data_IF_442560540258
#
_entry.id   IF_442560540258
#
_cell.length_a   1.000
_cell.length_b   1.000
_cell.length_c   1.000
_cell.angle_alpha   90.00
_cell.angle_beta   90.00
_cell.angle_gamma   90.00
#
_symmetry.space_group_name_H-M   'P 1'
#
loop_
_entity.id
_entity.type
_entity.pdbx_description
1 polymer ?
#
# COMPACT_ATOMS: atom_id res chain seq x y z
N UNK A 1 7.57 -33.13 -5.30
CA UNK A 1 6.80 -33.85 -4.15
C UNK A 1 5.73 -33.21 -4.33
N UNK A 2 4.59 -33.05 -4.89
CA UNK A 2 3.22 -32.30 -4.75
C UNK A 2 2.84 -32.93 -3.37
N UNK A 3 2.00 -31.90 -2.98
CA UNK A 3 1.52 -31.25 -1.97
C UNK A 3 -0.01 -31.76 -2.01
N UNK A 4 -0.79 -32.81 -1.38
CA UNK A 4 -1.75 -33.16 -1.51
C UNK A 4 -2.08 -33.34 0.08
N UNK A 5 -2.54 -31.98 0.64
CA UNK A 5 -2.83 -31.73 2.01
C UNK A 5 -4.73 -31.01 1.43
N UNK A 6 -5.54 -31.17 1.78
CA UNK A 6 -6.14 -30.13 1.64
C UNK A 6 -6.29 -28.55 1.87
N UNK A 7 -6.17 -28.16 0.41
CA UNK A 7 -5.30 -26.74 0.08
C UNK A 7 -5.60 -25.60 1.45
N UNK A 8 -4.78 -25.79 2.40
CA UNK A 8 -5.12 -24.43 2.82
C UNK A 8 -4.96 -23.32 2.20
N UNK A 9 -5.68 -22.46 2.60
CA UNK A 9 -5.75 -21.13 1.50
C UNK A 9 -4.63 -20.31 1.71
N UNK A 10 -3.91 -19.29 0.53
CA UNK A 10 -3.04 -18.66 0.93
C UNK A 10 -3.38 -17.19 0.91
N UNK A 11 -2.99 -16.45 1.60
CA UNK A 11 -3.01 -14.62 1.60
C UNK A 11 -1.70 -14.35 1.30
N UNK A 12 -1.28 -14.15 -0.03
CA UNK A 12 -0.12 -12.74 -0.06
C UNK A 12 -0.41 -11.75 0.58
N UNK A 13 0.97 -11.58 0.83
CA UNK A 13 1.31 -9.85 1.55
C UNK A 13 2.42 -9.07 1.17
N UNK A 14 2.58 -8.10 1.43
CA UNK A 14 3.26 -7.29 0.89
C UNK A 14 4.91 -7.20 2.18
N UNK A 15 5.88 -6.85 2.26
CA UNK A 15 7.01 -7.09 3.08
C UNK A 15 7.14 -8.09 3.27
N UNK A 16 7.79 -8.36 4.58
CA UNK A 16 8.93 -10.01 4.85
C UNK A 16 7.87 -10.48 5.92
N UNK A 17 8.57 -11.52 6.57
CA UNK A 17 8.46 -12.12 7.68
C UNK A 17 8.25 -10.87 8.85
N UNK A 18 7.31 -10.92 9.79
CA UNK A 18 6.83 -10.30 10.45
C UNK A 18 7.21 -8.82 10.11
N UNK A 19 6.26 -8.45 9.07
CA UNK A 19 6.22 -7.25 8.72
C UNK A 19 4.92 -6.81 9.39
N UNK A 20 3.91 -5.41 9.32
CA UNK A 20 2.96 -4.64 9.76
C UNK A 20 2.05 -4.90 8.96
N UNK A 21 2.25 -5.92 7.37
CA UNK A 21 0.96 -6.36 6.76
C UNK A 21 1.16 -7.76 7.16
N UNK A 22 2.06 -8.32 7.65
CA UNK A 22 1.74 -9.73 8.12
C UNK A 22 1.36 -9.96 9.38
N UNK A 23 1.87 -8.79 10.31
CA UNK A 23 1.20 -8.85 11.83
C UNK A 23 -0.31 -8.49 12.01
N UNK A 24 -0.34 -7.43 10.36
CA UNK A 24 -2.01 -7.15 10.57
C UNK A 24 -2.93 -8.54 10.37
N UNK A 25 -2.56 -9.27 9.28
CA UNK A 25 -3.14 -10.44 9.36
C UNK A 25 -2.83 -11.67 9.95
N UNK A 26 -1.80 -11.37 10.99
CA UNK A 26 -2.05 -12.77 12.36
C UNK A 26 -2.60 -12.33 12.83
N UNK A 27 -3.31 -10.91 13.43
CA UNK A 27 -4.37 -10.87 14.09
C UNK A 27 -5.50 -10.49 13.63
N UNK A 28 -5.57 -10.30 11.87
CA UNK A 28 -7.37 -10.33 11.51
C UNK A 28 -7.75 -12.02 11.83
N UNK A 29 -6.38 -13.15 11.72
CA UNK A 29 -6.73 -14.57 11.36
C UNK A 29 -6.38 -14.97 12.54
N UNK A 30 -7.75 -15.86 12.96
CA UNK A 30 -7.29 -16.85 14.37
C UNK A 30 -6.80 -17.92 14.14
N UNK A 31 -5.65 -18.36 14.82
CA UNK A 31 -5.21 -19.74 14.76
C UNK A 31 -4.85 -20.75 14.06
N UNK A 32 -6.30 -20.33 13.30
CA UNK A 32 -6.83 -22.03 12.09
C UNK A 32 -6.96 -21.39 10.79
N UNK A 33 -6.46 -20.28 10.26
CA UNK A 33 -6.51 -19.34 9.17
C UNK A 33 -5.91 -19.72 7.96
N UNK A 34 -6.03 -19.44 6.79
CA UNK A 34 -5.51 -20.09 5.68
C UNK A 34 -3.16 -18.98 5.99
N UNK A 35 -2.91 -19.76 5.58
CA UNK A 35 -1.33 -19.66 5.44
C UNK A 35 -0.79 -18.07 4.32
N UNK A 36 -0.26 -17.39 5.06
CA UNK A 36 -0.02 -15.90 5.13
C UNK A 36 1.41 -15.97 4.29
N UNK A 37 1.74 -15.80 3.09
CA UNK A 37 2.99 -15.60 2.57
C UNK A 37 3.45 -14.08 1.69
N UNK A 38 4.43 -13.37 2.79
CA UNK A 38 5.54 -12.37 2.50
C UNK A 38 5.84 -12.22 1.34
N UNK A 39 5.91 -11.60 0.22
CA UNK A 39 6.49 -11.83 -1.00
C UNK A 39 7.70 -10.62 -0.90
N UNK A 40 7.83 -9.83 0.16
CA UNK A 40 9.04 -8.66 -0.05
C UNK A 40 8.43 -7.23 -0.33
N UNK A 41 7.97 -6.94 -1.30
CA UNK A 41 7.55 -6.10 -2.05
C UNK A 41 6.63 -6.07 -3.53
N UNK A 42 5.95 -4.62 -3.36
CA UNK A 42 5.08 -4.88 -4.50
C UNK A 42 5.51 -5.12 -5.78
N UNK A 43 6.75 -4.81 -6.54
CA UNK A 43 7.32 -5.08 -7.53
C UNK A 43 7.62 -6.28 -7.89
N UNK A 44 7.18 -6.94 -8.57
CA UNK A 44 7.33 -8.56 -8.94
C UNK A 44 5.94 -9.30 -8.26
N UNK A 45 5.14 -8.42 -7.60
CA UNK A 45 4.10 -8.73 -6.88
C UNK A 45 3.34 -10.56 -7.59
N UNK A 46 2.66 -9.66 -8.98
CA UNK A 46 2.05 -10.74 -9.72
C UNK A 46 2.91 -11.96 -10.51
N UNK A 47 4.51 -12.18 -10.71
CA UNK A 47 5.62 -12.85 -11.09
C UNK A 47 5.41 -13.86 -9.88
N UNK A 48 6.19 -13.54 -8.56
CA UNK A 48 5.96 -13.88 -7.74
C UNK A 48 4.95 -15.31 -7.03
N UNK A 49 3.73 -14.46 -7.15
CA UNK A 49 2.52 -15.28 -6.95
C UNK A 49 2.42 -16.52 -8.21
N UNK A 50 2.80 -15.85 -9.46
CA UNK A 50 2.89 -16.46 -10.54
C UNK A 50 3.27 -18.11 -10.51
N UNK A 51 5.05 -17.52 -9.94
CA UNK A 51 6.14 -18.72 -9.48
C UNK A 51 5.47 -19.30 -8.28
N UNK A 52 4.99 -19.17 -7.22
CA UNK A 52 5.13 -19.83 -6.18
C UNK A 52 3.74 -20.53 -6.08
N UNK A 53 2.91 -20.55 -7.22
CA UNK A 53 1.88 -21.35 -7.39
C UNK A 53 2.58 -22.09 -8.58
N UNK A 54 2.86 -21.90 -9.07
CA UNK A 54 4.11 -23.02 -10.19
C UNK A 54 4.24 -24.27 -9.79
N UNK A 55 4.39 -24.30 -8.55
CA UNK A 55 5.10 -25.91 -7.73
C UNK A 55 3.39 -26.59 -7.29
N UNK A 56 2.24 -26.17 -7.42
CA UNK A 56 0.98 -27.12 -7.66
C UNK A 56 0.48 -27.33 -8.46
N UNK A 57 -0.15 -28.93 -8.22
CA UNK A 57 -0.43 -29.61 -9.53
C UNK A 57 -1.96 -29.18 -9.71
N UNK A 58 -2.70 -28.89 -8.11
CA UNK A 58 -3.98 -27.68 -8.26
C UNK A 58 -3.96 -26.31 -7.29
N UNK A 59 -3.49 -25.72 -7.85
CA UNK A 59 -3.46 -24.32 -7.07
C UNK A 59 -4.78 -24.00 -6.04
N UNK A 60 -4.25 -23.97 -5.08
CA UNK A 60 -5.06 -23.45 -4.26
C UNK A 60 -5.79 -22.48 -3.84
N UNK A 61 -6.90 -21.86 -3.56
CA UNK A 61 -7.11 -20.57 -3.10
C UNK A 61 -7.02 -19.91 -2.70
N UNK A 62 -6.66 -18.55 -2.83
CA UNK A 62 -5.79 -17.30 -2.31
C UNK A 62 -6.43 -15.93 -2.80
N UNK A 63 -5.72 -15.39 -2.04
CA UNK A 63 -6.13 -14.04 -2.43
C UNK A 63 -4.98 -12.99 -1.93
N UNK A 64 -4.63 -11.70 -2.38
CA UNK A 64 -3.18 -10.83 -2.52
C UNK A 64 -4.11 -9.98 -1.27
N UNK A 65 -3.06 -9.06 -0.61
CA UNK A 65 -3.34 -8.12 0.31
C UNK A 65 -2.26 -7.14 0.21
N UNK A 66 -2.46 -5.89 0.18
CA UNK A 66 -1.26 -4.60 0.11
C UNK A 66 -1.97 -3.49 0.35
N UNK A 67 -0.66 -2.74 0.57
CA UNK A 67 -0.80 -1.09 1.01
C UNK A 67 -1.57 -0.70 -0.48
N UNK A 68 -2.13 0.62 -0.50
CA UNK A 68 -2.80 1.01 -1.51
C UNK A 68 -1.68 1.93 -1.80
N UNK A 69 -1.51 2.88 -1.45
CA UNK A 69 -0.35 3.41 -0.92
C UNK A 69 -0.84 5.12 -2.73
N UNK A 70 -0.01 5.21 -3.52
CA UNK A 70 -1.05 6.20 -4.49
C UNK A 70 -0.97 5.55 -5.48
N UNK A 71 -1.27 4.06 -5.58
CA UNK A 71 -1.78 3.33 -6.70
C UNK A 71 -3.37 3.76 -7.22
N UNK A 72 -4.01 3.76 -6.66
CA UNK A 72 -5.45 4.38 -6.08
C UNK A 72 -6.15 5.63 -5.38
N UNK A 73 -7.21 6.16 -5.95
CA UNK A 73 -8.05 7.29 -5.28
C UNK A 73 -8.31 5.80 -3.72
N UNK A 74 -8.66 6.53 -3.00
CA UNK A 74 -9.90 5.80 -2.00
C UNK A 74 -10.95 6.15 -2.23
N UNK A 75 -11.46 5.30 -1.81
CA UNK A 75 -13.68 4.72 -2.30
C UNK A 75 -14.16 6.03 -1.33
N UNK A 76 -15.10 6.65 -1.68
CA UNK A 76 -16.30 7.28 -0.96
C UNK A 76 -16.91 6.79 0.79
N UNK A 77 -16.69 5.16 0.29
CA UNK A 77 -16.86 5.26 1.27
C UNK A 77 -15.79 3.54 2.04
N UNK A 78 -15.77 4.03 2.98
CA UNK A 78 -14.38 2.54 3.82
C UNK A 78 -14.75 1.64 3.77
N UNK A 79 -14.02 0.83 2.59
CA UNK A 79 -14.29 -0.64 2.10
C UNK A 79 -12.79 -0.81 1.59
N UNK A 80 -12.53 -2.24 1.47
CA UNK A 80 -11.80 -2.88 0.81
C UNK A 80 -11.46 -2.53 -0.94
N UNK A 81 -10.21 -2.00 -1.25
CA UNK A 81 -10.54 -1.83 -2.77
C UNK A 81 -9.83 -2.92 -3.58
N UNK A 82 -10.24 -3.50 -4.86
CA UNK A 82 -10.00 -4.45 -5.14
C UNK A 82 -9.08 -3.76 -6.54
N UNK A 83 -7.99 -4.33 -6.63
CA UNK A 83 -6.89 -3.66 -8.01
C UNK A 83 -7.58 -4.34 -9.14
N UNK A 84 -7.94 -3.53 -10.28
CA UNK A 84 -8.20 -4.20 -11.69
C UNK A 84 -6.76 -4.95 -11.76
N UNK A 85 -7.71 -5.95 -12.40
CA UNK A 85 -6.60 -7.41 -13.05
C UNK A 85 -7.15 -9.11 -12.88
N UNK A 86 -6.60 -9.61 -13.45
CA UNK A 86 -7.16 -10.85 -13.34
C UNK A 86 -6.87 -11.88 -12.07
N UNK A 87 -5.83 -10.96 -11.12
CA UNK A 87 -5.70 -12.09 -9.56
C UNK A 87 -6.21 -11.05 -8.83
N UNK A 88 -6.90 -12.14 -7.61
CA UNK A 88 -7.62 -11.55 -6.52
C UNK A 88 -6.29 -10.73 -5.29
N UNK A 89 -6.45 -9.60 -5.79
CA UNK A 89 -5.46 -8.08 -5.38
C UNK A 89 -6.18 -7.71 -4.65
N UNK A 90 -6.30 -7.50 -3.34
CA UNK A 90 -7.15 -6.45 -2.49
C UNK A 90 -6.01 -5.39 -1.71
N UNK A 91 -6.49 -3.89 -1.99
CA UNK A 91 -5.16 -3.20 -1.06
C UNK A 91 -6.50 -1.99 0.26
N UNK A 92 -5.77 -2.47 0.82
CA UNK A 92 -6.49 -1.36 2.37
C UNK A 92 -6.73 -0.03 1.53
N UNK A 93 -8.16 0.62 2.57
CA UNK A 93 -8.91 1.93 2.39
C UNK A 93 -8.37 2.91 2.49
N UNK A 94 -7.40 3.08 3.59
CA UNK A 94 -6.68 4.03 3.87
C UNK A 94 -5.32 3.91 3.24
N UNK A 95 -4.24 4.75 2.97
CA UNK A 95 -2.65 5.08 2.17
C UNK A 95 -1.68 3.21 2.60
N UNK A 96 -2.08 3.03 3.73
CA UNK A 96 -1.34 1.92 4.09
C UNK A 96 -1.70 1.47 5.27
N UNK A 97 -0.81 0.42 6.17
CA UNK A 97 -1.44 -0.41 7.09
C UNK A 97 -1.04 0.67 8.37
N UNK A 98 0.19 1.10 8.01
CA UNK A 98 0.73 1.96 9.51
C UNK A 98 -0.33 3.61 9.31
N UNK A 99 -1.44 3.92 8.19
CA UNK A 99 -2.02 4.59 8.82
C UNK A 99 -3.66 3.98 9.40
N UNK A 100 -3.68 3.19 9.66
CA UNK A 100 -4.75 2.64 10.50
C UNK A 100 -3.99 2.74 11.76
N UNK A 101 -2.91 2.63 12.10
CA UNK A 101 -2.48 3.06 13.45
C UNK A 101 -2.09 4.28 14.39
N UNK A 102 -2.43 5.71 13.57
CA UNK A 102 -2.84 6.85 13.85
C UNK A 102 -3.97 7.11 14.43
N UNK A 103 -4.05 7.09 15.92
CA UNK A 103 -5.70 7.42 16.75
C UNK A 103 -5.04 7.94 17.50
N UNK A 104 -6.09 8.87 18.10
CA UNK A 104 -5.28 9.77 19.41
C UNK A 104 -5.16 8.69 20.77
N UNK A 105 -6.10 7.77 21.27
CA UNK A 105 -6.19 7.26 21.95
C UNK A 105 -5.56 6.05 22.57
N UNK A 106 -4.99 5.77 20.82
CA UNK A 106 -3.96 4.46 21.15
C UNK A 106 -2.50 5.31 21.04
N UNK A 107 -2.43 6.27 20.28
CA UNK A 107 -1.34 7.34 21.02
C UNK A 107 -1.14 7.76 22.43
N UNK A 108 -2.11 7.92 22.80
CA UNK A 108 -1.76 7.87 24.50
C UNK A 108 -2.09 6.86 25.13
N UNK A 109 -2.63 5.89 24.94
CA UNK A 109 -2.07 4.70 26.04
C UNK A 109 -1.18 3.94 25.75
N UNK A 110 -0.37 3.98 24.36
CA UNK A 110 1.32 4.10 24.51
C UNK A 110 1.77 4.82 25.33
N UNK A 111 1.96 6.18 24.86
CA UNK A 111 2.12 7.24 26.22
C UNK A 111 2.36 6.52 26.94
N UNK A 112 0.84 6.61 28.21
CA UNK A 112 1.09 5.95 29.21
C UNK A 112 1.70 5.14 29.44
N UNK A 113 1.85 3.54 28.94
CA UNK A 113 2.17 2.70 29.09
C UNK A 113 4.11 2.66 29.53
N UNK A 114 4.18 3.74 28.60
CA UNK A 114 5.81 3.61 28.36
C UNK A 114 6.23 5.08 29.48
N UNK A 115 5.34 5.57 29.80
CA UNK A 115 5.80 6.52 31.10
C UNK A 115 5.77 6.02 32.24
N UNK A 116 5.59 4.65 32.54
CA UNK A 116 6.21 3.92 33.44
C UNK A 116 7.36 3.23 33.40
N UNK A 117 7.90 3.33 32.43
CA UNK A 117 9.63 2.86 31.74
C UNK A 117 10.53 3.29 32.17
N UNK A 118 11.73 2.40 32.10
CA UNK A 118 13.04 3.32 32.03
C UNK A 118 13.29 3.89 31.29
N UNK A 119 13.88 4.88 31.54
CA UNK A 119 14.10 6.27 30.32
C UNK A 119 13.39 7.15 29.27
N UNK A 120 11.97 6.76 30.43
CA UNK A 120 10.77 7.54 29.68
C UNK A 120 11.02 8.87 30.25
N UNK A 121 11.33 10.18 29.11
CA UNK A 121 11.60 11.30 29.43
C UNK A 121 10.41 12.59 28.93
N UNK A 122 9.62 11.96 28.32
CA UNK A 122 8.76 12.82 27.85
C UNK A 122 7.73 13.16 28.39
N UNK A 123 6.98 12.89 29.65
CA UNK A 123 6.22 13.01 30.60
C UNK A 123 4.82 12.22 30.37
N UNK A 124 3.91 12.76 31.12
CA UNK A 124 2.52 11.93 30.73
C UNK A 124 1.85 12.73 29.41
N UNK A 125 1.18 12.11 28.79
CA UNK A 125 0.51 12.16 27.55
C UNK A 125 -0.21 13.23 27.47
N UNK A 126 0.26 14.34 26.20
CA UNK A 126 -0.85 15.60 25.85
C UNK A 126 -2.30 14.83 26.43
N UNK A 127 -3.25 16.03 26.28
CA UNK A 127 -4.55 15.66 26.46
C UNK A 127 -5.09 15.46 24.93
N UNK A 128 -6.29 14.56 24.41
CA UNK A 128 -6.25 14.07 23.45
C UNK A 128 -6.82 15.48 22.54
N UNK A 129 -7.50 16.56 22.73
CA UNK A 129 -7.18 17.66 21.76
C UNK A 129 -6.05 17.85 21.19
N UNK A 130 -5.12 18.06 22.36
CA UNK A 130 -3.51 18.48 21.92
C UNK A 130 -2.86 17.15 21.00
N UNK A 131 -3.26 16.74 20.98
CA UNK A 131 -2.38 15.33 20.02
C UNK A 131 -3.39 15.46 18.78
N UNK A 132 -4.80 15.56 18.73
CA UNK A 132 -5.27 15.34 17.40
C UNK A 132 -5.16 16.85 16.56
N UNK A 133 -4.95 17.89 17.32
CA UNK A 133 -4.47 19.46 17.11
C UNK A 133 -2.74 19.38 16.31
N UNK A 134 -2.65 18.23 16.97
CA UNK A 134 -0.82 18.18 16.50
C UNK A 134 -0.66 17.53 15.20
N UNK A 135 -1.50 16.09 15.27
CA UNK A 135 -1.91 15.27 14.05
C UNK A 135 -2.49 16.29 13.12
N UNK A 136 -3.22 17.11 13.28
CA UNK A 136 -3.67 18.09 11.79
C UNK A 136 -2.30 19.05 11.59
N UNK A 137 -2.28 19.60 12.43
CA UNK A 137 -1.10 20.33 12.28
C UNK A 137 0.27 19.38 11.03
N UNK A 138 0.76 18.24 11.48
CA UNK A 138 1.45 17.75 10.57
C UNK A 138 1.04 17.20 9.33
N UNK A 139 -0.03 17.00 9.53
CA UNK A 139 -0.70 16.89 7.95
C UNK A 139 -0.57 17.97 6.94
N UNK A 140 -0.80 19.10 7.75
CA UNK A 140 -1.04 20.58 7.31
C UNK A 140 0.26 21.20 6.51
N UNK A 141 1.37 20.51 7.03
CA UNK A 141 2.74 20.59 7.09
C UNK A 141 3.47 19.74 6.05
N UNK A 142 2.81 18.76 6.01
CA UNK A 142 2.96 17.43 4.55
C UNK A 142 1.74 18.02 2.99
N UNK A 143 1.21 18.58 3.48
CA UNK A 143 0.25 18.80 2.95
C UNK A 143 0.57 18.90 1.42
N UNK A 144 1.58 19.23 0.93
CA UNK A 144 2.82 19.78 -0.65
C UNK A 144 3.21 18.40 -0.57
N UNK A 145 3.86 17.98 -0.07
CA UNK A 145 4.79 16.84 -0.25
C UNK A 145 3.73 15.45 -1.20
N UNK A 146 2.92 15.81 0.22
CA UNK A 146 1.75 14.53 -0.07
C UNK A 146 0.96 14.71 -1.66
N UNK A 147 0.53 15.63 -2.38
CA UNK A 147 0.18 15.86 -3.51
C UNK A 147 1.46 15.85 -4.23
N UNK A 148 2.55 16.16 -3.93
CA UNK A 148 3.82 16.27 -5.06
C UNK A 148 3.72 14.50 -5.54
N UNK A 149 3.89 13.52 -4.23
CA UNK A 149 3.61 12.35 -4.14
C UNK A 149 2.55 11.73 -4.91
N UNK A 150 1.63 12.02 -4.91
CA UNK A 150 0.30 11.58 -5.59
C UNK A 150 0.72 11.62 -7.16
N UNK A 151 1.33 12.99 -7.40
CA UNK A 151 1.32 13.85 -8.96
C UNK A 151 2.14 12.49 -9.61
N UNK A 152 3.17 12.39 -8.80
CA UNK A 152 4.39 11.68 -9.12
C UNK A 152 3.89 10.12 -9.58
N UNK A 153 2.95 9.48 -8.44
CA UNK A 153 2.54 8.44 -8.86
C UNK A 153 1.54 8.06 -9.94
N UNK A 154 0.91 9.36 -10.55
CA UNK A 154 -0.27 9.73 -11.56
C UNK A 154 0.67 9.70 -13.13
N UNK A 155 1.37 9.91 -12.35
CA UNK A 155 2.98 9.56 -13.93
C UNK A 155 2.59 8.69 -14.67
N UNK A 156 2.41 7.10 -13.96
CA UNK A 156 2.59 6.57 -14.68
C UNK A 156 1.42 5.70 -15.76
N UNK A 157 1.80 5.22 -17.06
CA UNK A 157 1.10 4.81 -17.91
C UNK A 157 0.20 3.85 -17.55
N UNK A 158 -1.04 3.39 -17.11
CA UNK A 158 -1.68 2.54 -16.05
C UNK A 158 -0.83 1.76 -15.23
N UNK A 159 -0.60 0.58 -15.29
CA UNK A 159 -0.59 0.16 -13.50
C UNK A 159 0.85 -0.34 -13.53
N UNK A 160 2.06 -0.15 -14.67
CA UNK A 160 3.77 0.04 -14.32
C UNK A 160 4.11 1.07 -15.29
N UNK A 161 5.29 1.22 -14.86
CA UNK A 161 6.16 2.00 -16.13
C UNK A 161 6.12 0.86 -17.00
N UNK A 162 6.47 1.51 -18.60
CA UNK A 162 6.26 1.15 -19.93
C UNK A 162 7.79 0.46 -20.28
N UNK A 163 7.74 -0.80 -20.73
CA UNK A 163 9.50 -1.24 -20.79
C UNK A 163 9.63 -2.13 -22.27
N UNK A 164 10.42 -1.69 -22.70
CA UNK A 164 10.62 -2.26 -24.53
C UNK A 164 11.21 -3.84 -23.99
N UNK A 165 10.61 -4.45 -24.47
CA UNK A 165 10.89 -5.98 -23.94
C UNK A 165 11.55 -6.62 -25.78
N UNK A 166 12.45 -7.36 -25.61
CA UNK A 166 13.22 -7.59 -26.42
C UNK A 166 12.97 -9.16 -27.46
N UNK A 167 11.37 -8.84 -27.54
CA UNK A 167 10.64 -9.78 -28.80
C UNK A 167 9.11 -8.77 -29.03
N UNK A 168 8.55 -9.30 -29.87
CA UNK A 168 7.41 -8.41 -30.52
C UNK A 168 6.60 -9.70 -30.35
N UNK A 169 6.93 -10.77 -30.42
CA UNK A 169 6.12 -12.27 -29.94
C UNK A 169 4.81 -12.05 -28.58
N UNK A 170 4.32 -12.77 -28.10
CA UNK A 170 3.64 -13.07 -26.72
C UNK A 170 4.69 -13.46 -25.75
N UNK A 171 5.34 -14.01 -26.48
CA UNK A 171 6.30 -14.86 -25.42
C UNK A 171 7.84 -15.39 -26.01
N UNK A 172 8.94 -15.45 -25.58
CA UNK A 172 9.97 -16.35 -25.47
C UNK A 172 10.24 -17.10 -26.73
N UNK A 173 10.76 -17.84 -27.78
CA UNK A 173 10.26 -19.23 -28.30
C UNK A 173 9.25 -19.20 -28.99
N UNK A 174 8.60 -17.97 -29.37
CA UNK A 174 7.67 -17.62 -30.51
C UNK A 174 8.34 -17.01 -31.03
N UNK A 175 8.51 -17.67 -32.83
CA UNK A 175 8.85 -17.26 -33.64
C UNK A 175 8.09 -16.49 -35.14
N UNK A 176 8.32 -15.17 -35.25
CA UNK A 176 7.77 -14.92 -36.72
C UNK A 176 7.66 -15.38 -37.90
N UNK A 177 6.52 -14.98 -38.34
CA UNK A 177 6.18 -15.41 -39.23
C UNK A 177 6.83 -15.32 -40.99
N UNK A 178 8.17 -13.94 -40.74
CA UNK A 178 9.04 -13.79 -41.79
C UNK A 178 10.37 -13.32 -40.77
N UNK A 179 11.24 -13.95 -41.13
CA UNK A 179 12.82 -13.69 -40.84
C UNK A 179 13.56 -12.92 -41.87
N UNK A 180 12.58 -12.03 -42.62
CA UNK A 180 13.16 -11.03 -43.01
C UNK A 180 13.64 -10.23 -42.53
N UNK A 181 14.75 -9.71 -42.54
CA UNK A 181 15.30 -8.40 -41.78
C UNK A 181 14.08 -7.31 -42.08
N UNK A 182 13.79 -6.62 -42.80
CA UNK A 182 12.95 -5.27 -42.78
C UNK A 182 11.64 -5.72 -42.05
N UNK A 183 11.43 -6.90 -42.40
CA UNK A 183 9.96 -7.31 -41.54
C UNK A 183 10.32 -7.79 -39.84
N UNK A 184 11.28 -8.02 -39.46
CA UNK A 184 11.39 -7.91 -38.11
C UNK A 184 11.77 -7.06 -37.62
N UNK A 185 12.79 -5.91 -38.41
CA UNK A 185 12.90 -4.11 -38.08
C UNK A 185 11.54 -3.37 -38.07
N UNK A 186 10.69 -3.37 -38.98
CA UNK A 186 9.87 -2.96 -38.89
C UNK A 186 8.43 -3.67 -37.47
N UNK A 187 8.44 -4.52 -37.56
CA UNK A 187 7.81 -4.88 -36.44
C UNK A 187 8.19 -4.65 -34.79
N UNK A 188 10.18 -4.57 -34.60
CA UNK A 188 10.35 -3.92 -33.25
C UNK A 188 10.28 -2.91 -33.28
N UNK A 189 10.40 -1.43 -34.26
CA UNK A 189 9.81 -0.19 -34.47
C UNK A 189 8.51 0.08 -34.12
N UNK A 190 7.37 -0.76 -34.42
CA UNK A 190 6.07 -0.51 -33.66
C UNK A 190 6.57 -0.68 -32.40
N UNK A 191 7.31 -1.82 -31.38
CA UNK A 191 7.20 -1.72 -29.95
C UNK A 191 7.93 -0.44 -29.44
N UNK A 192 9.15 0.13 -30.29
CA UNK A 192 9.73 1.63 -29.63
C UNK A 192 8.70 2.55 -30.18
N UNK A 193 7.68 2.81 -30.93
CA UNK A 193 6.88 3.83 -31.40
C UNK A 193 5.84 3.39 -30.01
N UNK A 194 5.17 2.19 -29.86
CA UNK A 194 4.44 2.57 -28.41
C UNK A 194 4.70 2.89 -27.35
N UNK A 195 5.99 2.35 -27.08
CA UNK A 195 6.57 2.97 -26.07
C UNK A 195 6.75 4.55 -25.70
N UNK A 196 7.34 5.30 -27.33
CA UNK A 196 7.49 6.67 -27.08
C UNK A 196 6.03 7.64 -27.01
N UNK A 197 5.05 6.62 -27.40
CA UNK A 197 3.77 6.98 -27.70
C UNK A 197 3.08 7.04 -26.11
N UNK A 198 3.18 5.87 -25.45
CA UNK A 198 3.25 5.78 -23.75
C UNK A 198 3.85 6.58 -23.01
N UNK A 199 5.69 7.11 -23.38
CA UNK A 199 6.11 7.65 -22.42
C UNK A 199 5.92 9.07 -22.64
N UNK A 200 5.20 9.35 -23.89
CA UNK A 200 5.15 10.78 -24.45
C UNK A 200 3.90 11.62 -23.94
N UNK A 201 3.23 10.71 -22.98
CA UNK A 201 2.30 10.77 -21.72
C UNK A 201 2.96 11.20 -20.38
N UNK A 202 3.85 11.26 -20.39
CA UNK A 202 4.61 11.92 -19.31
C UNK A 202 5.67 13.39 -19.59
N UNK A 203 5.22 14.01 -18.49
CA UNK A 203 5.92 15.82 -18.68
C UNK A 203 6.08 16.56 -17.02
N UNK A 204 6.49 17.01 -17.72
CA UNK A 204 6.31 18.10 -16.11
C UNK A 204 5.41 19.11 -15.72
N UNK A 205 4.40 19.44 -16.87
CA UNK A 205 3.27 19.71 -16.88
C UNK A 205 2.18 19.13 -16.36
N UNK A 206 2.18 18.01 -17.22
CA UNK A 206 1.51 16.71 -16.43
C UNK A 206 1.55 16.46 -15.03
N UNK A 207 2.80 16.49 -14.36
CA UNK A 207 3.37 16.45 -13.10
C UNK A 207 2.80 17.94 -11.99
N UNK A 208 3.08 19.24 -12.54
CA UNK A 208 2.46 20.02 -11.99
C UNK A 208 1.04 20.30 -12.12
N UNK A 209 0.39 20.14 -12.92
CA UNK A 209 -0.87 20.43 -12.85
C UNK A 209 -1.42 19.42 -12.39
N UNK A 210 -1.12 17.49 -12.46
CA UNK A 210 -1.88 17.04 -11.06
C UNK A 210 -1.46 17.52 -9.67
N UNK A 211 -0.26 17.80 -9.31
CA UNK A 211 0.50 18.35 -7.81
C UNK A 211 -0.65 19.43 -7.60
N UNK A 212 -1.26 20.65 -8.46
CA UNK A 212 -1.83 21.37 -8.05
C UNK A 212 -3.54 20.81 -7.95
N UNK A 213 -4.46 19.94 -8.62
CA UNK A 213 -5.28 19.28 -8.71
C UNK A 213 -5.29 18.77 -7.08
N UNK A 214 -4.07 17.84 -6.59
CA UNK A 214 -3.92 17.46 -5.64
C UNK A 214 -3.80 18.39 -3.96
N UNK A 215 -2.92 19.28 -3.86
CA UNK A 215 -2.70 20.39 -3.56
C UNK A 215 -4.29 21.35 -2.63
N UNK A 216 -4.92 21.51 -4.00
CA UNK A 216 -6.07 22.44 -3.92
C UNK A 216 -7.09 21.74 -2.76
N UNK A 217 -7.13 19.98 -3.31
CA UNK A 217 -7.77 19.11 -2.13
C UNK A 217 -7.53 19.27 -0.61
N UNK A 218 -6.27 18.92 -0.86
CA UNK A 218 -5.25 19.46 0.25
C UNK A 218 -5.79 20.70 1.35
N UNK A 219 -6.20 22.04 0.45
CA UNK A 219 -5.81 23.50 1.16
C UNK A 219 -7.31 23.21 1.61
N UNK A 220 -8.53 22.39 1.62
CA UNK A 220 -9.78 22.48 1.81
C UNK A 220 -9.68 22.43 3.05
N UNK A 221 -10.32 23.18 3.97
CA UNK A 221 -10.44 23.02 5.32
C UNK A 221 -11.25 21.62 6.01
N UNK A 222 -12.67 21.35 5.11
CA UNK A 222 -13.08 20.23 5.62
C UNK A 222 -12.27 19.05 4.53
N UNK A 223 -11.35 18.81 4.30
CA UNK A 223 -10.36 17.71 4.56
C UNK A 223 -9.72 17.63 5.84
N UNK A 224 -9.29 18.69 6.52
CA UNK A 224 -8.91 18.45 8.21
C UNK A 224 -10.30 17.93 8.68
N UNK A 225 -10.64 18.60 9.17
CA UNK A 225 -12.23 18.11 10.09
C UNK A 225 -12.92 17.34 9.69
N UNK A 226 -12.63 16.72 8.39
CA UNK A 226 -13.17 15.28 8.53
C UNK A 226 -12.16 14.25 8.59
N UNK A 227 -10.77 14.73 9.32
CA UNK A 227 -9.51 13.71 8.91
C UNK A 227 -9.61 12.84 7.72
N UNK A 228 -9.40 13.29 6.94
CA UNK A 228 -8.95 12.62 5.30
C UNK A 228 -7.75 12.64 5.15
N UNK A 229 -6.83 13.17 6.01
CA UNK A 229 -5.58 13.23 5.52
C UNK A 229 -5.27 11.64 5.94
N UNK A 230 -5.98 11.05 7.49
CA UNK A 230 -5.61 10.02 7.73
C UNK A 230 -5.96 8.75 6.84
N UNK A 231 -6.63 8.78 5.70
CA UNK A 231 -7.24 7.98 4.39
C UNK A 231 -6.16 8.28 3.33
N UNK A 232 -5.94 9.41 3.05
CA UNK A 232 -5.55 9.69 1.54
C UNK A 232 -3.93 10.20 2.00
N UNK A 233 -3.36 10.55 2.94
CA UNK A 233 -1.77 10.43 3.52
C UNK A 233 -1.04 9.10 3.76
N UNK A 234 0.49 9.10 3.39
CA UNK A 234 1.28 7.88 3.77
C UNK A 234 1.48 7.73 5.45
N UNK A 235 0.54 6.66 6.02
CA UNK A 235 0.99 6.63 7.70
C UNK A 235 2.30 6.89 7.80
N UNK A 236 3.60 6.33 7.54
CA UNK A 236 4.57 6.60 7.77
C UNK A 236 4.80 8.18 7.66
N UNK A 237 4.80 9.02 6.55
CA UNK A 237 4.94 10.55 6.70
C UNK A 237 3.97 11.16 7.82
N UNK A 238 3.26 10.68 7.61
CA UNK A 238 2.52 11.31 8.75
C UNK A 238 2.70 11.22 10.35
N UNK A 239 3.32 10.16 10.52
CA UNK A 239 3.45 9.90 12.19
C UNK A 239 4.99 10.40 12.21
N UNK A 240 5.85 10.34 11.52
CA UNK A 240 7.24 10.70 10.94
C UNK A 240 6.84 12.93 11.19
N UNK A 241 6.42 13.39 10.57
CA UNK A 241 6.00 14.79 10.64
C UNK A 241 5.32 14.85 12.32
N UNK A 242 4.44 13.54 12.87
CA UNK A 242 3.88 14.09 14.31
C UNK A 242 4.81 13.96 14.88
N UNK A 243 5.52 13.07 14.74
CA UNK A 243 7.00 13.07 15.80
C UNK A 243 7.90 14.16 15.92
N UNK A 244 8.17 14.58 15.01
CA UNK A 244 8.66 16.27 14.52
C UNK A 244 8.11 16.93 14.77
N UNK A 245 7.49 17.19 14.99
CA UNK A 245 6.41 18.50 15.98
C UNK A 245 6.44 18.27 17.06
N UNK A 246 6.36 16.76 17.95
CA UNK A 246 6.72 17.12 19.39
C UNK A 246 7.86 16.39 19.76
N UNK A 247 8.78 16.17 18.97
CA UNK A 247 10.40 16.17 19.55
C UNK A 247 10.89 14.99 20.06
N UNK A 248 9.47 14.01 19.17
CA UNK A 248 9.84 12.60 20.10
C UNK A 248 9.95 11.50 18.82
N UNK A 249 10.99 11.59 17.86
CA UNK A 249 11.60 10.74 17.18
C UNK A 249 11.54 9.49 17.15
N UNK A 250 12.65 9.06 18.24
CA UNK A 250 13.16 7.90 18.43
C UNK A 250 11.74 7.06 19.23
N UNK A 251 10.53 7.57 19.50
CA UNK A 251 9.68 7.19 19.95
C UNK A 251 8.45 6.16 18.61
N UNK A 252 8.50 7.11 17.35
CA UNK A 252 7.80 6.65 16.13
C UNK A 252 7.74 5.19 16.15
N UNK A 253 9.13 4.75 15.77
CA UNK A 253 9.32 3.50 15.72
C UNK A 253 8.43 2.06 16.78
N UNK A 254 9.07 2.38 17.86
CA UNK A 254 8.28 1.84 19.32
C UNK A 254 7.16 2.25 19.32
N UNK A 255 6.25 3.29 18.54
CA UNK A 255 4.99 3.35 19.02
C UNK A 255 3.93 2.10 17.86
N UNK A 256 4.69 2.44 16.30
CA UNK A 256 4.19 1.57 15.01
C UNK A 256 4.20 0.00 15.72
N UNK A 257 5.69 -0.16 16.60
CA UNK A 257 5.36 -1.65 16.88
C UNK A 257 4.32 -2.20 17.55
N UNK A 258 4.33 -1.28 18.81
CA UNK A 258 3.23 -1.48 19.80
C UNK A 258 1.85 -1.38 19.09
N UNK A 259 1.60 -0.05 18.90
CA UNK A 259 0.29 -0.15 18.45
C UNK A 259 -0.82 -0.98 16.90
N UNK A 260 0.27 -1.78 16.29
CA UNK A 260 0.16 -3.15 15.76
C UNK A 260 -0.66 -4.14 16.09
N UNK A 261 -0.04 -4.45 17.24
CA UNK A 261 -1.15 -4.98 18.33
C UNK A 261 -2.51 -4.71 19.39
N UNK A 262 -2.29 -3.09 19.30
CA UNK A 262 -3.21 -2.79 20.35
C UNK A 262 -4.14 -1.87 19.58
N UNK A 263 -4.41 -2.21 18.43
CA UNK A 263 -5.26 -1.39 17.63
C UNK A 263 -6.28 -2.16 17.58
N UNK A 264 -8.02 -1.35 17.69
CA UNK A 264 -8.86 -2.12 17.25
C UNK A 264 -9.81 -2.22 16.04
N UNK A 265 -9.36 -3.69 15.52
CA UNK A 265 -9.38 -4.08 14.20
C UNK A 265 -11.01 -3.90 13.94
N UNK A 266 -11.56 -3.75 14.58
CA UNK A 266 -13.39 -3.73 14.60
C UNK A 266 -14.08 -2.50 14.32
N UNK A 267 -12.89 -1.44 14.47
CA UNK A 267 -13.54 -0.01 14.17
C UNK A 267 -13.28 0.33 12.63
N UNK A 268 -12.50 -0.95 11.62
CA UNK A 268 -12.47 -0.53 10.60
C UNK A 268 -13.45 -2.03 9.86
N UNK A 269 -14.45 -1.11 8.82
CA UNK A 269 -15.14 -2.00 8.44
C UNK A 269 -14.49 -2.55 6.90
N UNK A 270 -13.54 -1.85 6.61
CA UNK A 270 -12.62 -2.69 5.38
C UNK A 270 -12.00 -3.70 5.76
N UNK A 271 -11.20 -3.48 7.36
CA UNK A 271 -10.33 -4.90 7.79
C UNK A 271 -11.39 -6.03 8.40
N UNK A 272 -12.31 -5.61 8.46
CA UNK A 272 -13.57 -6.62 9.13
C UNK A 272 -13.98 -7.57 7.41
N UNK A 273 -14.22 -6.71 6.26
CA UNK A 273 -14.56 -7.30 5.04
C UNK A 273 -13.01 -8.08 4.63
N UNK A 274 -11.88 -7.64 4.65
CA UNK A 274 -10.76 -8.28 4.79
C UNK A 274 -10.68 -9.72 5.47
N UNK A 275 -11.22 -10.05 6.55
CA UNK A 275 -11.05 -10.51 7.45
C UNK A 275 -12.25 -11.87 6.89
N UNK A 276 -13.52 -11.20 6.47
CA UNK A 276 -14.24 -12.44 5.63
C UNK A 276 -13.82 -12.68 4.54
N UNK A 277 -13.01 -12.10 3.78
CA UNK A 277 -12.51 -12.68 2.66
C UNK A 277 -11.86 -13.71 2.89
N UNK A 278 -10.55 -13.10 3.79
CA UNK A 278 -9.85 -14.66 4.44
C UNK A 278 -10.14 -15.64 4.82
N UNK A 279 -11.48 -15.73 5.69
CA UNK A 279 -12.45 -16.92 5.71
C UNK A 279 -13.12 -17.42 4.59
N UNK A 280 -13.07 -17.31 3.84
CA UNK A 280 -13.68 -17.83 2.54
C UNK A 280 -12.53 -18.89 1.73
N UNK A 281 -11.28 -18.82 1.98
CA UNK A 281 -10.46 -19.26 1.54
C UNK A 281 -10.25 -21.06 1.94
#
# INVERSE_FOLDING_TARGET
MAVTAASVGLIFCEGKDDSYDSRLLDRLLESSGPRIVPIGGKFGFNAYIDGYLSSYSQKPPFIAFRDRDFDLKPSAQPSLIRIPGSKPIWATYRACVESYLIDTELIRDFWREKANGPKWEFGLPPEAPAIEQALVNSAQQIAAYQAVRWALAGLKPGNRWPEIKTTWLKSSGELPTSFAFDDCLSSARELVQTFLSEVGTVSIKKLEQTANQHLAVFSDSSFYENSLYLIWFHGKDLLRAFCENLSIQPLCKLYVTWAIDHFDINAHADLLALKDRCGKL
#
